data_IF_914695477006
#
_entry.id   IF_914695477006
#
_cell.length_a   1.000
_cell.length_b   1.000
_cell.length_c   1.000
_cell.angle_alpha   90.00
_cell.angle_beta   90.00
_cell.angle_gamma   90.00
#
_symmetry.space_group_name_H-M   'P 1'
#
loop_
_entity.id
_entity.type
_entity.pdbx_description
1 polymer ?
#
# COMPACT_ATOMS: atom_id res chain seq x y z
N UNK A 1 -39.38 30.50 -48.72
CA UNK A 1 -41.00 30.47 -47.96
C UNK A 1 -40.55 31.32 -46.28
N UNK A 2 -41.13 31.93 -46.14
CA UNK A 2 -40.84 32.88 -45.42
C UNK A 2 -42.10 32.69 -43.96
N UNK A 3 -41.39 32.63 -42.74
CA UNK A 3 -42.68 32.73 -41.62
C UNK A 3 -41.04 33.05 -40.00
N UNK A 4 -40.96 33.49 -39.05
CA UNK A 4 -42.01 34.85 -38.67
C UNK A 4 -41.42 35.14 -37.64
N UNK A 5 -40.40 36.28 -37.27
CA UNK A 5 -39.95 36.82 -36.33
C UNK A 5 -41.15 37.60 -35.21
N UNK A 6 -41.45 37.15 -33.86
CA UNK A 6 -42.35 37.54 -32.82
C UNK A 6 -41.30 38.71 -31.99
N UNK A 7 -41.90 39.85 -32.27
CA UNK A 7 -41.04 40.78 -31.49
C UNK A 7 -42.01 41.00 -29.91
N UNK A 8 -42.75 40.51 -29.38
CA UNK A 8 -43.73 41.00 -28.13
C UNK A 8 -44.03 39.79 -27.50
N UNK A 9 -43.47 39.32 -26.38
CA UNK A 9 -42.97 38.41 -25.56
C UNK A 9 -43.02 38.94 -23.97
N UNK A 10 -44.10 39.24 -23.93
CA UNK A 10 -44.38 39.32 -21.99
C UNK A 10 -43.67 38.44 -20.98
N UNK A 11 -42.89 39.24 -20.21
CA UNK A 11 -42.19 38.47 -19.20
C UNK A 11 -43.00 37.99 -18.42
N UNK A 12 -42.66 36.15 -18.24
CA UNK A 12 -43.63 35.73 -17.25
C UNK A 12 -42.60 35.45 -15.87
N UNK A 13 -43.40 35.32 -14.20
CA UNK A 13 -42.10 35.86 -13.24
C UNK A 13 -41.45 34.65 -13.47
N UNK A 14 -40.06 35.41 -13.36
CA UNK A 14 -38.65 34.79 -12.67
C UNK A 14 -38.90 33.87 -11.45
N UNK A 15 -38.53 32.11 -11.93
CA UNK A 15 -38.41 31.23 -10.60
C UNK A 15 -37.29 31.51 -10.38
N UNK A 16 -37.38 31.91 -8.52
CA UNK A 16 -36.18 32.04 -8.00
C UNK A 16 -35.58 30.60 -8.26
N UNK A 17 -33.70 30.51 -8.19
CA UNK A 17 -32.88 29.22 -8.56
C UNK A 17 -33.33 28.53 -6.84
N UNK A 18 -33.12 27.03 -7.19
CA UNK A 18 -33.76 26.16 -6.40
C UNK A 18 -31.47 25.71 -6.10
N UNK A 19 -31.56 25.62 -4.76
CA UNK A 19 -30.26 25.40 -3.56
C UNK A 19 -30.04 24.07 -4.31
N UNK A 20 -28.69 23.68 -4.57
CA UNK A 20 -28.52 22.35 -5.14
C UNK A 20 -28.36 21.61 -3.67
N UNK A 21 -28.13 22.08 -2.90
CA UNK A 21 -27.49 21.61 -1.49
C UNK A 21 -28.49 20.88 -0.58
N UNK A 22 -29.37 20.41 -0.76
CA UNK A 22 -30.68 19.96 -0.23
C UNK A 22 -31.74 18.79 -0.99
N UNK A 23 -30.98 17.73 -1.08
CA UNK A 23 -31.76 16.58 -1.78
C UNK A 23 -31.09 14.96 -1.38
N UNK A 24 -31.18 15.10 0.48
CA UNK A 24 -31.34 13.56 0.95
C UNK A 24 -32.22 12.59 0.34
N UNK A 25 -31.65 10.83 0.21
CA UNK A 25 -32.83 10.46 0.10
C UNK A 25 -33.54 9.62 1.18
N UNK A 26 -34.61 9.51 1.38
CA UNK A 26 -35.26 8.79 2.41
C UNK A 26 -34.67 7.40 2.56
N UNK A 27 -34.59 7.32 3.48
CA UNK A 27 -33.81 5.84 4.02
C UNK A 27 -35.24 5.22 4.97
N UNK A 28 -35.80 3.88 3.98
CA UNK A 28 -36.80 3.65 5.35
C UNK A 28 -35.81 3.03 6.53
N UNK A 29 -36.45 3.29 8.27
CA UNK A 29 -35.93 2.56 9.36
C UNK A 29 -35.85 1.12 8.99
N UNK A 30 -35.06 0.57 9.41
CA UNK A 30 -34.98 -1.35 9.41
C UNK A 30 -33.92 -1.60 10.21
N UNK A 31 -33.95 -2.22 10.98
CA UNK A 31 -33.75 -2.68 12.28
C UNK A 31 -32.31 -3.49 11.74
N UNK A 32 -30.72 -3.37 12.37
CA UNK A 32 -29.67 -4.05 12.71
C UNK A 32 -28.67 -4.06 13.75
N UNK A 33 -28.63 -4.51 14.19
CA UNK A 33 -27.55 -4.74 15.76
C UNK A 33 -27.15 -4.14 16.44
N UNK A 34 -27.41 -4.45 17.57
CA UNK A 34 -26.45 -4.13 18.86
C UNK A 34 -25.47 -4.69 18.66
N UNK A 35 -24.19 -3.72 19.00
CA UNK A 35 -22.58 -4.52 19.32
C UNK A 35 -22.41 -5.09 20.74
N UNK A 36 -21.57 -5.96 20.79
CA UNK A 36 -20.95 -6.78 21.77
C UNK A 36 -19.71 -5.73 22.21
N UNK A 37 -19.77 -4.82 23.59
CA UNK A 37 -18.41 -4.68 24.05
C UNK A 37 -17.83 -5.50 24.96
N UNK A 38 -16.98 -6.09 23.93
CA UNK A 38 -15.64 -7.02 24.78
C UNK A 38 -14.08 -6.12 24.37
N UNK A 39 -13.46 -5.93 25.22
CA UNK A 39 -11.95 -5.31 25.43
C UNK A 39 -11.27 -6.07 25.71
N UNK A 40 -10.16 -6.23 24.57
CA UNK A 40 -9.18 -7.51 24.80
C UNK A 40 -7.99 -6.63 25.58
N UNK A 41 -7.81 -7.82 26.80
CA UNK A 41 -6.50 -7.72 28.01
C UNK A 41 -5.72 -8.03 27.62
N UNK A 42 -4.78 -7.23 27.90
CA UNK A 42 -3.49 -7.44 27.47
C UNK A 42 -2.65 -7.93 28.73
N UNK A 43 -1.98 -9.53 28.52
CA UNK A 43 -1.26 -10.31 29.60
C UNK A 43 0.30 -10.41 28.87
N UNK A 44 0.36 -9.32 30.51
CA UNK A 44 2.23 -9.49 30.51
C UNK A 44 2.42 -10.53 31.71
N UNK A 45 3.63 -11.03 31.59
CA UNK A 45 4.37 -11.95 32.45
C UNK A 45 4.28 -12.43 33.61
N UNK A 46 4.22 -13.45 34.50
CA UNK A 46 4.10 -13.26 35.82
C UNK A 46 6.04 -13.74 36.50
N UNK A 47 6.07 -13.06 37.39
CA UNK A 47 7.66 -13.59 37.90
C UNK A 47 7.48 -15.21 39.23
N UNK A 48 9.05 -15.71 39.17
CA UNK A 48 9.33 -16.73 40.19
C UNK A 48 9.17 -15.81 41.69
N UNK A 49 8.94 -16.83 43.08
CA UNK A 49 9.23 -16.84 44.00
C UNK A 49 8.51 -17.40 44.84
N UNK A 50 8.94 -19.44 44.85
CA UNK A 50 9.93 -19.53 46.55
C UNK A 50 9.45 -19.52 47.95
N UNK A 51 9.40 -20.49 48.26
CA UNK A 51 9.36 -20.67 49.55
C UNK A 51 8.42 -20.41 50.62
N UNK A 52 7.60 -21.69 51.54
CA UNK A 52 7.99 -22.09 52.88
C UNK A 52 6.47 -21.80 53.72
N UNK A 53 6.55 -22.78 54.43
CA UNK A 53 5.70 -23.39 55.48
C UNK A 53 5.79 -23.00 56.57
N UNK A 54 5.18 -22.43 57.70
CA UNK A 54 5.15 -22.45 59.16
C UNK A 54 3.64 -22.99 59.72
N UNK A 55 4.32 -24.00 60.68
CA UNK A 55 4.24 -24.37 62.47
C UNK A 55 2.65 -24.86 62.29
N UNK A 56 2.45 -26.26 63.09
CA UNK A 56 1.95 -26.49 64.40
C UNK A 56 1.09 -25.85 65.14
N UNK A 57 -0.06 -26.40 65.71
CA UNK A 57 0.02 -26.31 67.26
C UNK A 57 -1.24 -27.63 67.70
N UNK A 58 -0.53 -28.09 69.01
CA UNK A 58 -1.21 -29.15 69.68
C UNK A 58 -2.54 -28.70 70.61
N UNK A 59 -3.30 -29.78 71.71
CA UNK A 59 -3.20 -30.50 72.79
C UNK A 59 -3.31 -31.24 73.92
N UNK A 60 -2.52 -31.87 74.66
CA UNK A 60 -2.68 -32.30 75.92
C UNK A 60 -3.39 -33.73 75.81
N UNK A 61 -3.71 -34.63 77.04
CA UNK A 61 -3.00 -34.76 78.39
C UNK A 61 -2.94 -36.47 78.76
N UNK A 62 -1.53 -36.91 79.53
CA UNK A 62 -1.42 -37.63 80.45
C UNK A 62 -2.78 -38.93 80.89
N UNK A 63 -1.93 -40.06 81.70
CA UNK A 63 -1.01 -40.67 82.32
C UNK A 63 -1.18 -41.45 82.25
N UNK A 64 0.29 -42.58 82.98
CA UNK A 64 0.53 -43.78 83.87
C UNK A 64 1.10 -45.04 83.43
N UNK A 65 2.09 -45.61 84.12
CA UNK A 65 2.81 -46.66 83.81
C UNK A 65 2.34 -48.06 84.54
N UNK A 66 3.12 -49.45 84.57
CA UNK A 66 4.19 -49.55 84.33
C UNK A 66 4.91 -51.15 84.27
N UNK A 67 6.25 -50.66 83.90
CA UNK A 67 7.24 -51.56 84.22
C UNK A 67 7.45 -53.39 84.57
N UNK A 68 7.89 -53.70 83.44
CA UNK A 68 9.33 -54.49 84.08
C UNK A 68 10.13 -54.92 82.96
N UNK A 69 11.42 -55.24 84.10
CA UNK A 69 12.83 -55.61 82.91
C UNK A 69 13.36 -56.66 82.53
N UNK A 70 13.92 -56.90 81.51
CA UNK A 70 15.23 -57.95 80.88
C UNK A 70 15.50 -59.02 81.07
N UNK A 71 15.62 -60.26 80.20
CA UNK A 71 16.86 -59.84 79.71
C UNK A 71 17.19 -60.21 78.17
N UNK A 72 18.01 -60.28 77.63
CA UNK A 72 18.98 -60.42 76.19
C UNK A 72 19.10 -61.86 76.47
N UNK A 73 18.65 -61.81 74.76
CA UNK A 73 19.09 -63.23 74.40
C UNK A 73 19.55 -62.77 72.70
N UNK A 74 21.22 -62.70 72.55
CA UNK A 74 21.48 -63.11 71.17
C UNK A 74 20.65 -63.72 70.31
N UNK A 75 20.47 -63.59 69.27
CA UNK A 75 20.41 -64.60 68.27
C UNK A 75 21.05 -64.53 66.98
N UNK A 76 21.92 -65.92 67.32
CA UNK A 76 23.17 -66.72 66.74
C UNK A 76 22.72 -66.01 64.79
N UNK A 77 24.05 -66.18 64.61
CA UNK A 77 23.59 -66.02 62.78
C UNK A 77 23.46 -67.40 62.35
N UNK A 78 22.66 -67.36 61.89
CA UNK A 78 21.49 -68.69 60.96
C UNK A 78 21.65 -68.21 59.89
N UNK A 79 22.96 -68.95 59.31
CA UNK A 79 23.00 -69.03 57.56
C UNK A 79 22.21 -69.63 56.62
N UNK A 80 21.28 -68.58 56.10
CA UNK A 80 20.13 -68.75 55.13
C UNK A 80 20.50 -68.74 53.86
N UNK A 81 21.44 -69.69 53.35
CA UNK A 81 22.01 -69.99 52.24
C UNK A 81 20.95 -70.52 50.71
N UNK A 82 19.81 -70.50 51.39
CA UNK A 82 18.62 -70.97 50.53
C UNK A 82 17.44 -69.79 49.90
N UNK A 83 17.50 -69.16 50.84
CA UNK A 83 16.44 -67.92 50.69
C UNK A 83 16.93 -66.91 50.03
N UNK A 84 18.33 -66.40 50.08
CA UNK A 84 18.98 -65.53 49.29
C UNK A 84 18.79 -65.56 47.81
N UNK A 85 18.78 -67.12 47.08
CA UNK A 85 18.80 -67.36 45.60
C UNK A 85 17.65 -66.98 45.03
N UNK A 86 16.60 -67.38 46.33
CA UNK A 86 14.97 -67.30 45.83
C UNK A 86 15.04 -65.50 45.29
N UNK A 87 15.35 -64.85 46.37
CA UNK A 87 15.33 -63.45 46.53
C UNK A 87 16.02 -62.35 45.49
N UNK A 88 17.13 -63.07 45.14
CA UNK A 88 17.75 -62.58 44.28
C UNK A 88 17.77 -62.97 42.64
N UNK A 89 16.85 -64.08 42.25
CA UNK A 89 15.68 -64.42 40.84
C UNK A 89 14.83 -63.76 41.11
N UNK A 90 13.87 -63.62 42.14
CA UNK A 90 12.60 -62.20 42.30
C UNK A 90 13.43 -60.75 41.73
N UNK A 91 14.68 -60.41 42.42
CA UNK A 91 15.30 -59.31 42.23
C UNK A 91 15.39 -59.33 40.62
N UNK A 92 16.06 -59.96 39.86
CA UNK A 92 16.56 -59.86 38.43
C UNK A 92 15.24 -60.57 37.37
N UNK A 93 14.00 -61.09 37.59
CA UNK A 93 13.21 -61.33 37.45
C UNK A 93 12.53 -59.53 37.17
N UNK A 94 12.02 -58.91 38.28
CA UNK A 94 11.56 -57.24 38.77
C UNK A 94 12.39 -56.80 37.56
N UNK A 95 13.94 -57.12 37.39
CA UNK A 95 14.38 -55.90 36.47
C UNK A 95 14.44 -55.95 35.52
N UNK A 96 14.11 -57.32 35.27
CA UNK A 96 13.72 -58.18 33.29
C UNK A 96 12.32 -56.91 33.21
N UNK A 97 11.43 -57.12 34.07
CA UNK A 97 9.99 -56.87 33.92
C UNK A 97 10.13 -55.15 33.99
N UNK A 98 11.04 -54.62 34.55
CA UNK A 98 11.19 -53.52 34.82
C UNK A 98 11.85 -52.59 33.09
N UNK A 99 12.68 -53.10 32.81
CA UNK A 99 13.53 -53.34 31.51
C UNK A 99 12.66 -53.36 30.29
N UNK A 100 11.80 -54.20 30.11
CA UNK A 100 10.93 -54.23 29.55
C UNK A 100 9.54 -53.59 29.59
N UNK A 101 9.57 -52.92 30.54
CA UNK A 101 8.09 -51.67 31.13
C UNK A 101 8.74 -50.74 30.39
N UNK A 102 10.16 -50.38 30.50
CA UNK A 102 10.94 -49.02 30.16
C UNK A 102 10.89 -49.05 28.47
N UNK A 103 11.50 -50.07 28.00
CA UNK A 103 11.66 -50.18 26.53
C UNK A 103 10.37 -50.09 25.93
N UNK A 104 9.08 -50.44 26.28
CA UNK A 104 7.76 -50.65 25.82
C UNK A 104 7.59 -48.74 26.19
N UNK A 105 7.64 -48.45 27.00
CA UNK A 105 7.48 -47.20 27.13
C UNK A 105 8.29 -45.76 25.89
N UNK A 106 9.47 -46.39 26.31
CA UNK A 106 10.18 -45.34 24.91
C UNK A 106 9.98 -45.70 23.85
N UNK A 107 9.66 -46.74 23.43
CA UNK A 107 9.14 -46.73 21.56
C UNK A 107 7.83 -46.64 22.22
N UNK A 108 6.93 -46.67 22.85
CA UNK A 108 5.25 -45.51 22.41
C UNK A 108 5.57 -44.11 22.88
N UNK A 109 6.92 -43.79 23.39
CA UNK A 109 7.47 -42.23 23.30
C UNK A 109 7.88 -41.50 22.00
N UNK A 110 8.47 -42.88 21.28
CA UNK A 110 9.52 -42.36 19.87
C UNK A 110 7.85 -42.61 19.19
N UNK A 111 7.43 -43.34 19.08
CA UNK A 111 6.11 -42.99 18.25
C UNK A 111 5.14 -41.83 18.04
N UNK A 112 5.03 -41.18 19.93
CA UNK A 112 4.51 -39.69 19.94
C UNK A 112 5.13 -38.63 19.05
N UNK A 113 6.85 -38.82 19.36
CA UNK A 113 7.65 -37.83 19.17
C UNK A 113 7.67 -38.16 17.42
N UNK A 114 7.49 -38.55 16.61
CA UNK A 114 7.36 -39.21 15.12
C UNK A 114 5.86 -38.30 14.90
N UNK A 115 5.21 -38.98 15.64
CA UNK A 115 3.66 -37.94 15.22
C UNK A 115 3.57 -36.71 15.22
N UNK A 116 4.55 -35.85 16.31
CA UNK A 116 4.89 -34.73 16.38
C UNK A 116 5.25 -34.41 15.50
N UNK A 117 6.90 -34.49 15.02
CA UNK A 117 7.66 -33.72 14.21
C UNK A 117 6.93 -34.20 12.67
N UNK A 118 6.05 -35.07 12.14
CA UNK A 118 5.22 -34.83 11.30
C UNK A 118 4.28 -34.19 11.25
N UNK A 119 3.44 -34.04 12.18
CA UNK A 119 2.56 -32.62 12.37
C UNK A 119 2.86 -31.35 12.12
N UNK A 120 4.70 -30.91 12.83
CA UNK A 120 5.16 -29.81 12.61
C UNK A 120 5.56 -29.51 11.20
N UNK A 121 6.11 -30.78 10.77
CA UNK A 121 6.35 -30.75 9.15
C UNK A 121 5.26 -30.25 8.57
N UNK A 122 4.28 -31.18 8.29
CA UNK A 122 3.15 -30.52 7.57
C UNK A 122 2.55 -29.04 7.38
N UNK A 123 2.34 -28.61 9.64
CA UNK A 123 2.42 -27.12 9.21
C UNK A 123 3.05 -26.32 9.01
N UNK A 124 4.45 -26.59 8.58
CA UNK A 124 5.43 -25.60 8.19
C UNK A 124 5.24 -26.31 6.76
N UNK A 125 4.90 -26.83 5.80
CA UNK A 125 4.93 -27.52 4.67
C UNK A 125 3.26 -26.58 4.03
N UNK A 126 2.20 -26.52 4.90
CA UNK A 126 1.01 -26.02 4.76
C UNK A 126 1.58 -23.80 4.66
N UNK A 127 1.99 -23.71 5.38
CA UNK A 127 2.86 -22.29 5.71
C UNK A 127 3.42 -21.99 4.12
N UNK A 128 4.15 -22.83 4.04
CA UNK A 128 4.77 -22.47 2.53
C UNK A 128 3.95 -22.36 1.47
N UNK A 129 2.96 -23.52 1.76
CA UNK A 129 2.10 -23.19 0.54
C UNK A 129 1.55 -22.05 0.28
N UNK A 130 0.92 -21.73 1.61
CA UNK A 130 0.16 -20.49 1.46
C UNK A 130 0.93 -19.28 1.46
N UNK A 131 2.38 -19.22 1.44
CA UNK A 131 3.26 -17.87 1.05
C UNK A 131 3.55 -18.16 0.10
N UNK A 132 3.75 -19.05 -1.06
CA UNK A 132 3.56 -19.13 -2.47
C UNK A 132 2.38 -19.07 -3.00
N UNK A 133 1.60 -19.22 -2.69
CA UNK A 133 0.32 -18.73 -3.30
C UNK A 133 -0.04 -17.34 -3.07
N UNK A 134 -0.14 -16.50 -1.84
CA UNK A 134 0.20 -15.22 -1.66
C UNK A 134 1.12 -14.68 -2.80
N UNK A 135 2.44 -15.05 -3.25
CA UNK A 135 3.64 -14.97 -4.20
C UNK A 135 3.57 -14.68 -5.61
N UNK A 136 2.53 -16.09 -6.00
CA UNK A 136 1.89 -16.19 -7.31
C UNK A 136 0.43 -15.04 -7.23
N UNK A 137 -0.06 -14.54 -6.02
CA UNK A 137 -1.46 -13.91 -6.64
C UNK A 137 -0.48 -12.48 -6.70
N UNK A 138 0.36 -11.88 -5.72
CA UNK A 138 0.65 -11.19 -6.28
C UNK A 138 1.58 -10.44 -6.91
N UNK A 139 2.30 -11.80 -7.75
CA UNK A 139 2.45 -11.56 -9.08
C UNK A 139 1.75 -11.53 -10.46
N UNK A 140 0.53 -12.35 -10.12
CA UNK A 140 -0.77 -12.17 -10.86
C UNK A 140 -0.97 -10.78 -10.71
N UNK A 141 -1.02 -10.01 -9.54
CA UNK A 141 -1.53 -8.66 -9.70
C UNK A 141 -0.40 -7.40 -10.13
N UNK A 142 0.75 -7.71 -9.97
CA UNK A 142 1.59 -7.05 -10.60
C UNK A 142 1.82 -6.83 -12.07
N UNK A 143 1.18 -8.13 -12.87
CA UNK A 143 0.78 -8.30 -14.03
C UNK A 143 -0.46 -7.31 -14.47
N UNK A 144 -1.29 -6.91 -13.46
CA UNK A 144 -2.24 -5.86 -13.32
C UNK A 144 -2.07 -4.52 -13.58
N UNK A 145 -2.55 -3.64 -14.33
CA UNK A 145 -2.30 -2.32 -13.96
C UNK A 145 -2.52 -1.54 -12.90
N UNK A 146 -1.74 -1.03 -11.71
CA UNK A 146 -1.65 -0.51 -10.52
C UNK A 146 -1.77 0.58 -10.96
N UNK A 147 -2.69 1.84 -10.92
CA UNK A 147 -2.28 3.07 -10.56
C UNK A 147 -1.91 3.74 -9.78
N UNK A 148 -2.17 3.00 -8.55
CA UNK A 148 -1.92 3.54 -7.00
C UNK A 148 -0.04 3.87 -7.42
N UNK A 149 0.38 2.66 -7.37
CA UNK A 149 1.57 2.18 -7.60
C UNK A 149 2.31 3.20 -8.42
N UNK A 150 2.07 3.16 -9.73
CA UNK A 150 2.56 3.93 -10.68
C UNK A 150 2.66 5.56 -10.28
N UNK A 151 1.61 6.21 -9.40
CA UNK A 151 0.98 7.68 -8.74
C UNK A 151 1.82 7.96 -8.29
N UNK A 152 2.05 6.88 -6.94
CA UNK A 152 3.13 6.69 -5.89
C UNK A 152 4.90 7.09 -6.55
N UNK A 153 4.87 6.38 -7.78
CA UNK A 153 6.46 6.59 -8.35
C UNK A 153 6.82 7.88 -9.06
N UNK A 154 5.72 8.25 -9.84
CA UNK A 154 5.59 9.50 -10.60
C UNK A 154 4.73 10.74 -9.91
N UNK A 155 4.04 10.94 -8.57
CA UNK A 155 3.67 11.93 -7.83
C UNK A 155 5.21 13.12 -7.25
N UNK A 156 6.51 12.44 -6.70
CA UNK A 156 7.20 13.33 -6.49
C UNK A 156 7.93 14.52 -7.75
N UNK A 157 7.55 13.73 -8.93
CA UNK A 157 8.10 14.46 -10.04
C UNK A 157 7.25 15.60 -10.74
N UNK A 158 6.22 15.64 -9.83
CA UNK A 158 5.00 16.68 -10.59
C UNK A 158 4.48 17.97 -9.68
N UNK A 159 4.51 18.99 -10.15
CA UNK A 159 4.46 20.56 -9.01
C UNK A 159 3.29 21.20 -9.85
N UNK A 160 2.35 21.60 -9.03
CA UNK A 160 1.48 23.00 -9.59
C UNK A 160 2.23 23.82 -10.14
N UNK A 161 2.27 24.26 -11.54
CA UNK A 161 2.79 25.27 -11.55
C UNK A 161 1.62 26.80 -11.54
N UNK A 162 2.58 27.70 -10.98
CA UNK A 162 1.98 29.17 -10.51
C UNK A 162 2.27 30.36 -11.93
N UNK A 163 2.08 30.61 -12.42
CA UNK A 163 2.08 31.77 -13.46
C UNK A 163 1.49 32.90 -13.25
N UNK A 164 1.67 33.94 -12.62
CA UNK A 164 0.63 34.79 -11.96
C UNK A 164 -0.62 34.08 -11.59
N UNK A 165 -1.75 34.66 -12.06
CA UNK A 165 -2.88 34.38 -12.08
C UNK A 165 -3.60 32.54 -12.61
N UNK A 166 -2.62 32.13 -13.26
CA UNK A 166 -3.03 30.98 -14.02
C UNK A 166 -2.18 29.80 -13.16
N UNK A 167 -2.71 28.62 -12.81
CA UNK A 167 -2.20 27.26 -12.66
C UNK A 167 -2.75 26.30 -13.65
N UNK A 168 -1.29 25.59 -13.55
CA UNK A 168 -1.61 24.06 -14.13
C UNK A 168 -0.30 23.07 -13.59
N UNK A 169 -0.19 22.47 -14.15
CA UNK A 169 0.75 21.17 -13.66
C UNK A 169 1.93 20.70 -14.70
N UNK A 170 2.86 21.19 -14.15
CA UNK A 170 4.59 20.33 -14.85
C UNK A 170 4.85 18.95 -14.54
N UNK A 171 5.95 18.29 -14.88
CA UNK A 171 6.79 17.50 -14.20
C UNK A 171 7.99 17.53 -14.55
N UNK A 172 8.81 17.17 -13.87
CA UNK A 172 10.29 16.30 -14.05
C UNK A 172 10.70 16.00 -15.44
N UNK A 173 11.54 16.22 -16.17
CA UNK A 173 12.14 15.06 -17.23
C UNK A 173 13.86 14.73 -17.59
N UNK A 174 14.38 13.43 -17.55
CA UNK A 174 15.51 13.41 -17.96
C UNK A 174 16.41 13.88 -16.78
N UNK A 175 18.23 13.54 -17.17
CA UNK A 175 19.24 13.89 -16.54
C UNK A 175 19.95 14.82 -17.02
N UNK A 176 18.99 15.21 -18.32
CA UNK A 176 20.11 16.63 -19.08
C UNK A 176 19.68 18.41 -18.37
N UNK A 177 19.67 17.96 -17.02
CA UNK A 177 19.38 19.13 -16.41
C UNK A 177 21.22 19.20 -15.88
N UNK A 178 20.95 20.86 -15.52
CA UNK A 178 22.55 21.01 -15.14
C UNK A 178 22.71 20.37 -13.77
N UNK A 179 23.72 20.45 -12.98
CA UNK A 179 23.74 20.18 -11.82
C UNK A 179 22.83 20.91 -10.21
N UNK A 180 22.27 20.59 -9.71
CA UNK A 180 21.50 21.35 -9.08
C UNK A 180 20.40 21.91 -9.59
N UNK A 181 20.03 21.51 -10.71
CA UNK A 181 18.36 22.37 -11.43
C UNK A 181 17.82 20.65 -12.19
N UNK A 182 16.67 21.28 -12.53
CA UNK A 182 15.31 20.48 -13.15
C UNK A 182 14.74 20.67 -14.32
N UNK A 183 14.55 19.94 -15.47
CA UNK A 183 13.65 20.71 -16.47
C UNK A 183 12.42 20.23 -16.34
N UNK A 184 11.45 21.03 -16.27
CA UNK A 184 10.35 20.29 -16.28
C UNK A 184 8.92 21.02 -17.61
N UNK A 185 8.35 20.11 -18.01
CA UNK A 185 7.70 20.44 -18.92
C UNK A 185 6.52 20.94 -18.81
N UNK A 186 5.44 21.48 -19.19
CA UNK A 186 4.11 22.05 -19.38
C UNK A 186 4.22 22.50 -20.28
N UNK A 187 2.06 23.14 -20.26
CA UNK A 187 2.44 23.65 -21.50
C UNK A 187 2.33 25.18 -21.57
N UNK A 188 1.90 25.58 -22.68
CA UNK A 188 2.41 26.89 -23.14
C UNK A 188 1.07 27.69 -22.63
N UNK A 189 0.19 27.46 -22.53
CA UNK A 189 -0.99 27.87 -22.08
C UNK A 189 -1.16 28.53 -20.91
N UNK A 190 -0.26 27.36 -19.53
CA UNK A 190 -0.41 27.62 -18.55
C UNK A 190 0.58 28.70 -18.10
N UNK A 191 1.23 28.75 -18.97
CA UNK A 191 2.54 30.11 -18.38
C UNK A 191 2.29 31.56 -19.48
N UNK A 192 1.40 31.28 -20.51
CA UNK A 192 1.24 32.46 -21.82
C UNK A 192 0.76 33.86 -20.91
N UNK A 193 0.06 34.22 -19.59
CA UNK A 193 -0.17 35.63 -19.23
C UNK A 193 1.12 36.37 -18.67
N UNK A 194 2.74 35.19 -17.77
CA UNK A 194 3.81 35.46 -17.30
C UNK A 194 4.61 35.76 -18.90
N UNK A 195 4.55 34.51 -19.87
CA UNK A 195 5.27 34.88 -20.93
C UNK A 195 5.01 35.95 -22.08
N UNK A 196 4.01 36.70 -21.79
CA UNK A 196 3.54 37.33 -22.61
C UNK A 196 3.52 38.57 -22.39
N UNK A 197 3.67 39.05 -21.05
CA UNK A 197 4.24 40.13 -20.09
C UNK A 197 5.64 40.42 -20.33
N UNK A 198 6.08 39.48 -20.50
CA UNK A 198 7.96 39.78 -20.50
C UNK A 198 8.54 39.14 -18.69
N UNK A 199 7.38 38.43 -18.63
CA UNK A 199 8.20 37.86 -17.31
C UNK A 199 8.50 36.66 -17.61
N UNK A 200 9.47 35.99 -17.05
CA UNK A 200 9.91 34.27 -16.93
C UNK A 200 10.01 33.67 -15.46
N UNK A 201 9.62 34.29 -14.37
CA UNK A 201 9.71 33.40 -13.20
C UNK A 201 8.17 33.11 -12.98
N UNK A 202 8.36 31.81 -12.68
CA UNK A 202 7.19 30.89 -12.20
C UNK A 202 7.67 29.85 -10.86
N UNK A 203 6.51 29.65 -10.31
CA UNK A 203 6.63 28.80 -8.95
C UNK A 203 5.70 27.20 -9.59
N UNK A 204 7.10 26.67 -8.90
CA UNK A 204 6.54 24.93 -8.55
C UNK A 204 6.38 24.53 -7.13
N UNK A 205 4.84 24.27 -7.50
CA UNK A 205 4.38 23.77 -5.55
C UNK A 205 4.18 22.53 -4.89
N UNK A 206 4.40 22.08 -4.09
CA UNK A 206 4.49 20.32 -4.01
C UNK A 206 4.15 20.31 -2.54
N UNK A 207 2.39 20.44 -1.98
CA UNK A 207 2.34 20.86 -0.59
C UNK A 207 2.96 21.86 -0.08
N UNK A 208 4.43 21.66 1.01
CA UNK A 208 4.50 23.10 1.63
C UNK A 208 5.76 23.38 0.81
N UNK A 209 6.44 22.93 -0.29
CA UNK A 209 7.42 22.93 -0.53
C UNK A 209 7.09 23.72 -2.04
N UNK A 210 8.01 25.14 -1.97
CA UNK A 210 7.96 26.03 -3.13
C UNK A 210 9.15 25.79 -3.46
N UNK A 211 9.04 25.53 -5.22
CA UNK A 211 10.70 25.78 -5.90
C UNK A 211 10.39 26.92 -6.61
N UNK A 212 11.32 28.21 -6.89
CA UNK A 212 11.94 28.82 -7.76
C UNK A 212 11.82 27.91 -9.55
N UNK A 213 11.16 28.64 -10.74
CA UNK A 213 11.56 28.68 -12.07
C UNK A 213 11.47 29.12 -12.90
N UNK A 214 12.06 28.71 -13.76
CA UNK A 214 12.41 30.05 -15.37
C UNK A 214 12.27 29.12 -16.43
N UNK A 215 10.67 30.12 -17.16
CA UNK A 215 10.47 29.65 -18.43
C UNK A 215 11.48 29.94 -19.07
N UNK A 216 12.28 28.97 -20.03
CA UNK A 216 13.28 28.64 -20.43
C UNK A 216 13.03 28.89 -22.27
N UNK A 217 12.03 28.15 -22.57
CA UNK A 217 11.32 28.02 -24.29
C UNK A 217 10.36 27.69 -24.04
N UNK A 218 9.25 28.03 -24.88
CA UNK A 218 7.60 27.56 -25.07
C UNK A 218 7.53 27.56 -26.76
N UNK A 219 6.77 26.60 -26.89
CA UNK A 219 6.45 26.64 -28.66
C UNK A 219 4.56 26.29 -28.74
N UNK A 220 4.34 27.80 -28.79
CA UNK A 220 3.01 28.44 -28.87
C UNK A 220 1.80 27.10 -30.24
N UNK A 221 2.99 27.27 -30.85
CA UNK A 221 1.82 26.41 -31.97
C UNK A 221 1.23 24.42 -31.34
N UNK A 222 2.68 24.05 -30.72
CA UNK A 222 2.02 22.39 -30.04
C UNK A 222 2.34 22.73 -28.54
N UNK A 223 1.13 23.80 -28.08
CA UNK A 223 0.87 24.19 -26.52
C UNK A 223 1.96 23.64 -25.59
N UNK A 224 3.45 24.34 -25.48
CA UNK A 224 4.54 23.56 -24.79
C UNK A 224 5.27 24.53 -24.20
N UNK A 225 6.02 24.54 -22.75
CA UNK A 225 6.76 24.89 -22.09
C UNK A 225 7.84 24.34 -21.56
N UNK A 226 8.79 24.80 -21.46
CA UNK A 226 10.04 24.06 -20.60
C UNK A 226 10.24 25.27 -19.68
N UNK A 227 10.40 24.85 -18.72
CA UNK A 227 10.65 25.23 -17.28
C UNK A 227 12.14 24.70 -16.96
N UNK A 228 12.97 25.53 -16.08
CA UNK A 228 14.33 25.38 -15.18
C UNK A 228 13.86 25.72 -13.50
N UNK A 229 13.56 24.53 -12.84
CA UNK A 229 14.05 24.84 -11.68
C UNK A 229 14.97 24.93 -10.64
N UNK A 230 15.48 25.60 -9.83
CA UNK A 230 16.84 25.73 -9.47
C UNK A 230 16.95 24.64 -8.14
N UNK A 231 16.30 23.51 -8.24
CA UNK A 231 16.17 22.58 -7.60
C UNK A 231 16.34 21.45 -8.06
N UNK A 232 17.66 20.31 -7.49
CA UNK A 232 16.90 18.84 -8.68
C UNK A 232 15.84 18.25 -8.18
N UNK A 233 15.62 17.80 -9.30
CA UNK A 233 14.08 17.02 -8.94
C UNK A 233 14.32 15.58 -9.96
N UNK A 234 13.64 14.70 -9.79
CA UNK A 234 14.27 13.29 -10.09
C UNK A 234 13.02 13.52 -11.46
N UNK A 235 13.67 12.74 -12.74
CA UNK A 235 13.22 13.19 -13.89
C UNK A 235 12.39 11.78 -13.84
N UNK A 236 11.32 11.68 -15.10
CA UNK A 236 10.52 10.76 -15.06
C UNK A 236 10.94 10.05 -16.18
N UNK A 237 10.67 8.61 -16.72
CA UNK A 237 11.42 7.95 -17.55
C UNK A 237 10.41 8.36 -18.84
N UNK A 238 10.97 8.20 -19.80
CA UNK A 238 10.34 8.62 -21.22
C UNK A 238 10.27 7.43 -22.02
N UNK A 239 8.84 7.17 -22.39
CA UNK A 239 8.24 5.85 -23.50
C UNK A 239 9.38 6.03 -24.58
N UNK A 240 10.23 5.09 -25.22
CA UNK A 240 10.80 4.78 -26.44
C UNK A 240 10.01 4.37 -27.19
N UNK A 241 8.29 3.69 -27.38
CA UNK A 241 7.75 2.56 -27.91
C UNK A 241 6.84 3.90 -28.81
N UNK A 242 6.00 3.71 -29.34
CA UNK A 242 5.02 4.42 -30.04
C UNK A 242 3.43 4.03 -29.46
N UNK A 243 2.73 5.00 -29.18
CA UNK A 243 1.08 4.99 -28.63
C UNK A 243 0.63 3.93 -29.09
N UNK A 244 -0.29 3.57 -28.64
CA UNK A 244 -1.01 2.32 -29.16
C UNK A 244 -2.33 2.55 -28.72
N UNK A 245 -3.98 2.57 -29.30
CA UNK A 245 -4.85 2.10 -28.66
C UNK A 245 -5.22 1.13 -27.87
N UNK A 246 -5.99 1.16 -26.97
CA UNK A 246 -6.08 0.34 -25.84
C UNK A 246 -5.29 0.13 -24.67
N UNK A 247 -3.77 1.11 -24.88
CA UNK A 247 -2.97 0.79 -23.92
C UNK A 247 -3.63 1.45 -22.73
N UNK A 248 -3.54 1.55 -21.58
CA UNK A 248 -4.07 1.72 -19.71
C UNK A 248 -2.91 3.00 -19.96
N UNK A 249 -3.53 3.76 -19.24
CA UNK A 249 -3.19 5.39 -18.95
C UNK A 249 -3.33 5.69 -17.46
N UNK A 250 -2.50 6.59 -17.13
CA UNK A 250 -2.35 7.28 -15.50
C UNK A 250 -2.15 8.42 -15.85
N UNK A 251 -2.92 9.66 -15.42
CA UNK A 251 -2.83 11.08 -15.80
C UNK A 251 -2.72 11.86 -14.47
N UNK A 252 -1.73 12.21 -14.02
CA UNK A 252 -0.72 12.79 -13.27
C UNK A 252 -1.23 14.24 -13.13
N UNK A 253 -1.90 14.85 -12.23
CA UNK A 253 -1.83 16.37 -11.98
C UNK A 253 -1.91 17.02 -10.93
N UNK A 254 -1.47 18.56 -9.97
CA UNK A 254 -1.36 19.13 -9.13
C UNK A 254 -2.81 20.11 -8.97
N UNK A 255 -3.98 19.87 -9.00
CA UNK A 255 -4.85 20.70 -9.46
C UNK A 255 -5.14 21.96 -7.91
N UNK A 256 -5.43 23.07 -8.10
CA UNK A 256 -5.98 23.96 -7.15
C UNK A 256 -5.14 23.83 -5.74
N UNK A 257 -4.20 23.20 -5.48
CA UNK A 257 -3.94 23.19 -3.93
C UNK A 257 -4.43 21.80 -3.10
N UNK A 258 -5.43 20.85 -4.17
CA UNK A 258 -5.38 19.64 -3.79
C UNK A 258 -4.30 18.64 -4.18
N UNK A 259 -3.72 18.23 -3.32
CA UNK A 259 -2.47 17.07 -3.71
C UNK A 259 -2.68 16.21 -4.18
N UNK A 260 -2.40 15.72 -5.56
CA UNK A 260 -2.28 14.58 -6.02
C UNK A 260 -3.49 13.77 -6.71
N UNK A 261 -4.05 14.82 -7.84
CA UNK A 261 -5.23 14.34 -9.08
C UNK A 261 -4.71 13.36 -9.77
N UNK A 262 -5.09 12.07 -9.70
CA UNK A 262 -5.32 11.57 -10.51
C UNK A 262 -6.32 10.35 -10.67
N UNK A 263 -5.74 10.80 -12.58
CA UNK A 263 -7.36 9.64 -13.31
C UNK A 263 -6.71 8.53 -14.45
N UNK A 264 -7.59 7.80 -14.30
CA UNK A 264 -7.22 6.57 -15.28
C UNK A 264 -8.31 6.44 -16.26
N UNK A 265 -7.41 5.55 -17.48
CA UNK A 265 -7.99 5.54 -18.94
C UNK A 265 -7.09 4.69 -19.21
N UNK A 266 -7.68 5.17 -20.91
CA UNK A 266 -7.04 4.03 -22.02
C UNK A 266 -6.52 5.12 -23.03
N UNK A 267 -5.60 4.74 -24.02
CA UNK A 267 -5.48 5.62 -25.02
C UNK A 267 -6.60 5.19 -25.95
N UNK A 268 -7.62 5.82 -26.39
CA UNK A 268 -8.82 5.69 -27.40
C UNK A 268 -7.80 6.05 -29.02
N UNK A 269 -7.39 6.53 -29.24
CA UNK A 269 -6.34 6.90 -30.59
C UNK A 269 -5.30 7.47 -30.34
N UNK A 270 -4.12 7.19 -31.23
CA UNK A 270 -3.17 8.24 -31.70
C UNK A 270 -3.36 8.67 -33.03
N UNK A 271 -2.89 10.01 -33.21
CA UNK A 271 -3.17 10.52 -34.52
C UNK A 271 -1.76 11.16 -34.93
N UNK A 272 -0.51 10.51 -35.27
CA UNK A 272 0.63 11.28 -35.47
C UNK A 272 0.21 12.64 -36.68
N UNK A 273 -0.35 12.08 -37.35
CA UNK A 273 -0.44 12.96 -38.89
C UNK A 273 -1.22 13.65 -38.54
N UNK A 274 -2.27 14.47 -37.63
CA UNK A 274 -2.83 15.40 -37.43
C UNK A 274 -2.81 17.00 -37.72
N UNK A 275 -3.07 17.98 -38.43
CA UNK A 275 -3.04 18.97 -39.03
C UNK A 275 -2.88 19.94 -38.05
N UNK A 276 -2.98 19.72 -36.78
CA UNK A 276 -2.32 20.75 -35.50
C UNK A 276 -1.10 20.24 -34.62
N UNK A 277 -0.63 19.24 -35.33
CA UNK A 277 0.42 18.36 -34.86
C UNK A 277 -0.23 16.62 -33.90
N UNK A 278 1.06 16.17 -33.81
CA UNK A 278 0.53 14.42 -33.39
C UNK A 278 -0.42 14.90 -32.21
N UNK A 279 -0.96 13.77 -32.22
CA UNK A 279 -1.96 14.18 -30.80
C UNK A 279 -2.31 12.49 -30.59
N UNK A 280 -2.58 12.32 -28.99
CA UNK A 280 -2.76 10.78 -28.46
C UNK A 280 -4.16 11.35 -27.63
N UNK A 281 -5.03 10.44 -27.59
CA UNK A 281 -6.73 10.31 -27.45
C UNK A 281 -6.58 9.66 -26.69
N UNK A 282 -7.29 9.96 -25.43
CA UNK A 282 -7.59 9.00 -24.19
C UNK A 282 -8.87 9.57 -23.40
N UNK A 283 -9.17 8.64 -22.83
CA UNK A 283 -10.80 8.47 -21.80
C UNK A 283 -10.36 8.69 -20.77
N UNK A 284 -9.41 8.62 -19.66
CA UNK A 284 -9.21 9.61 -18.78
C UNK A 284 -9.61 11.01 -18.01
N UNK A 285 -10.14 11.52 -17.37
CA UNK A 285 -10.74 12.79 -16.66
C UNK A 285 -9.69 14.23 -16.78
N UNK A 286 -9.79 15.10 -17.68
CA UNK A 286 -8.76 15.95 -18.12
C UNK A 286 -9.56 17.45 -17.32
N UNK A 287 -9.36 17.63 -16.50
CA UNK A 287 -9.75 19.12 -15.54
C UNK A 287 -9.42 20.41 -15.38
N UNK A 288 -9.60 21.38 -15.34
CA UNK A 288 -8.33 22.36 -15.08
C UNK A 288 -7.56 22.18 -13.64
N UNK A 289 -6.33 22.12 -14.03
CA UNK A 289 -5.20 22.01 -13.22
C UNK A 289 -4.63 20.58 -13.34
N UNK A 290 -4.98 19.70 -14.26
CA UNK A 290 -3.72 18.46 -14.34
C UNK A 290 -4.02 19.24 -16.37
N UNK A 291 -4.12 19.87 -16.69
CA UNK A 291 -3.69 20.14 -17.78
C UNK A 291 -1.47 21.03 -17.91
N UNK A 292 -0.51 19.83 -18.50
CA UNK A 292 0.44 19.81 -18.60
C UNK A 292 1.46 18.92 -17.53
N UNK A 293 0.09 18.19 -16.98
CA UNK A 293 0.50 16.84 -16.34
C UNK A 293 1.07 15.92 -17.32
N UNK A 294 1.34 14.44 -16.67
CA UNK A 294 1.99 13.24 -17.34
C UNK A 294 1.22 13.08 -17.82
N UNK A 295 1.16 12.60 -19.10
CA UNK A 295 0.17 10.82 -19.13
C UNK A 295 1.15 9.82 -19.47
N UNK A 296 1.08 8.78 -18.64
CA UNK A 296 1.92 7.65 -17.90
C UNK A 296 1.80 6.29 -18.36
N UNK A 297 1.84 5.56 -18.77
CA UNK A 297 2.03 4.33 -19.57
C UNK A 297 1.77 2.90 -18.04
N UNK A 298 2.18 1.84 -18.00
CA UNK A 298 1.76 0.77 -16.81
C UNK A 298 2.78 0.47 -16.36
N UNK A 299 4.15 1.16 -17.28
CA UNK A 299 5.39 0.97 -16.75
C UNK A 299 6.05 2.55 -16.21
N UNK A 300 5.74 3.20 -15.88
CA UNK A 300 5.74 4.38 -15.30
C UNK A 300 6.66 5.47 -16.07
N UNK A 301 6.52 5.05 -17.49
CA UNK A 301 7.01 5.80 -18.41
C UNK A 301 5.61 6.88 -19.13
N UNK A 302 6.59 8.21 -19.29
CA UNK A 302 5.41 8.97 -19.96
C UNK A 302 4.85 8.82 -21.39
N UNK A 303 4.13 8.97 -21.61
CA UNK A 303 3.73 9.22 -23.01
C UNK A 303 3.23 10.27 -23.61
N UNK A 304 2.74 11.04 -23.09
CA UNK A 304 2.42 12.12 -23.35
C UNK A 304 2.22 13.49 -22.26
N UNK A 305 2.12 14.91 -22.59
CA UNK A 305 1.50 15.60 -22.06
C UNK A 305 0.14 16.07 -22.26
N UNK A 306 -0.40 16.18 -21.21
CA UNK A 306 -2.31 16.18 -20.76
C UNK A 306 -2.55 17.62 -21.10
N UNK A 307 -3.71 18.02 -22.16
CA UNK A 307 -4.20 19.45 -22.50
C UNK A 307 -5.54 19.14 -22.37
N UNK A 308 -5.81 20.64 -21.76
CA UNK A 308 -7.29 20.72 -21.45
C UNK A 308 -7.82 21.28 -22.82
N UNK A 309 -7.47 20.86 -24.02
CA UNK A 309 -8.10 21.34 -25.03
C UNK A 309 -9.13 20.83 -25.68
N UNK A 310 -9.87 19.97 -25.54
CA UNK A 310 -11.27 19.17 -25.27
C UNK A 310 -11.85 19.62 -24.09
N UNK A 311 -12.46 20.82 -24.26
CA UNK A 311 -13.33 21.47 -22.75
C UNK A 311 -14.62 21.21 -22.98
N UNK A 312 -15.64 20.54 -24.44
CA UNK A 312 -16.69 20.57 -24.48
C UNK A 312 -17.09 19.22 -24.97
N UNK A 313 -16.34 18.01 -24.56
CA UNK A 313 -16.19 16.86 -25.16
C UNK A 313 -15.74 15.29 -23.51
N UNK A 314 -17.37 15.12 -22.78
CA UNK A 314 -17.19 14.21 -21.97
C UNK A 314 -16.43 13.30 -22.57
N UNK A 315 -15.51 12.56 -21.58
CA UNK A 315 -14.55 11.45 -22.09
C UNK A 315 -13.26 11.40 -23.20
N UNK A 316 -13.52 13.23 -23.46
CA UNK A 316 -11.99 12.87 -24.39
C UNK A 316 -10.74 13.97 -23.66
N UNK A 317 -10.09 13.25 -23.63
CA UNK A 317 -8.59 13.69 -23.33
C UNK A 317 -7.63 13.70 -23.92
N UNK A 318 -6.68 14.82 -24.10
CA UNK A 318 -5.64 15.26 -25.54
C UNK A 318 -4.78 14.92 -24.77
N UNK A 319 -3.52 14.85 -25.24
CA UNK A 319 -2.32 15.00 -24.90
C UNK A 319 -1.05 15.13 -26.26
N UNK A 320 0.00 15.52 -25.68
CA UNK A 320 0.90 16.10 -27.00
C UNK A 320 1.93 15.01 -26.66
N UNK A 321 2.14 14.37 -27.57
CA UNK A 321 3.25 12.93 -26.97
C UNK A 321 4.27 13.62 -26.96
N UNK A 322 4.99 12.81 -26.13
CA UNK A 322 5.88 13.01 -25.27
C UNK A 322 7.63 13.37 -26.20
N UNK A 323 7.38 12.49 -27.29
CA UNK A 323 8.04 12.44 -28.39
C UNK A 323 8.29 13.88 -28.58
N UNK A 324 7.09 14.43 -29.16
CA UNK A 324 7.35 16.13 -29.58
C UNK A 324 8.06 17.02 -28.49
N UNK A 325 7.67 16.68 -27.66
CA UNK A 325 8.41 18.07 -26.37
C UNK A 325 9.59 18.12 -26.20
N UNK A 326 9.93 16.19 -26.20
CA UNK A 326 11.51 16.06 -25.83
C UNK A 326 12.27 16.34 -27.52
N UNK A 327 11.75 16.36 -28.32
CA UNK A 327 12.59 16.56 -29.81
C UNK A 327 12.21 18.10 -30.15
N UNK A 328 11.29 18.87 -29.16
CA UNK A 328 11.53 20.58 -29.94
C UNK A 328 12.68 20.96 -28.77
N UNK A 329 12.77 20.41 -27.28
CA UNK A 329 13.27 20.95 -26.09
C UNK A 329 15.02 20.90 -26.33
N UNK A 330 14.91 19.00 -26.95
CA UNK A 330 16.35 18.46 -26.49
C UNK A 330 16.65 18.45 -25.15
N UNK A 331 15.53 18.12 -24.57
CA UNK A 331 15.76 17.75 -22.71
C UNK A 331 16.06 16.10 -22.37
N UNK A 332 15.39 14.98 -23.15
CA UNK A 332 15.32 13.85 -23.05
C UNK A 332 16.68 13.43 -24.42
#
# INVERSE_FOLDING_TARGET
>A
MTTAYDPYGVPGPRRLPQDPLLSLPDHPSGEWAQAPRTAPRFGHPRPASEFGDPFLSLPTGDAAYPVVADPATEPAVLNGRGRSRLAMMLFVLLLLVVAGWQAWRLDRVDNRLGTSNAQLADAMQRQDQLTQRADRLEQKLAAVFDPEAISSSVLPSVFRVRAGNFTGTAFSVGAKAKEGEANLLTNYHVVESVWASGGRKVFLERGKDEVSATIVKVDKGKDLALLRATRKIAGLDIAAATVKPGQQVVVVGAPLGLEDTVTTGVVSAYRPDDPDGPVIQFDASINPGNSGGPVVNSADEVIGLATAKARDADGIGLAVPIKTACDEFKVC
#
